data_IF_185677630824
#
_entry.id   IF_185677630824
#
_cell.length_a   1.000
_cell.length_b   1.000
_cell.length_c   1.000
_cell.angle_alpha   90.00
_cell.angle_beta   90.00
_cell.angle_gamma   90.00
#
_symmetry.space_group_name_H-M   'P 1'
#
loop_
_entity.id
_entity.type
_entity.pdbx_description
1 polymer ?
#
# COMPACT_ATOMS: atom_id res chain seq x y z
N UNK A 1 20.91 37.58 -61.46
CA UNK A 1 21.15 37.81 -60.12
C UNK A 1 20.24 38.10 -59.19
N UNK A 2 20.39 37.17 -57.84
CA UNK A 2 19.13 37.34 -56.74
C UNK A 2 18.18 38.01 -56.55
N UNK A 3 17.13 38.07 -56.24
CA UNK A 3 15.88 37.48 -55.45
C UNK A 3 15.70 38.09 -54.34
N UNK A 4 14.22 38.45 -54.29
CA UNK A 4 13.64 38.52 -52.89
C UNK A 4 12.62 38.32 -52.99
N UNK A 5 11.59 37.78 -52.36
CA UNK A 5 10.39 37.52 -52.45
C UNK A 5 10.05 38.23 -50.98
N UNK A 6 8.50 38.86 -50.74
CA UNK A 6 7.90 38.60 -49.21
C UNK A 6 6.77 38.36 -49.61
N UNK A 7 6.48 37.01 -48.47
CA UNK A 7 5.00 36.64 -48.17
C UNK A 7 4.88 38.09 -47.43
N UNK A 8 3.23 37.84 -47.50
CA UNK A 8 2.41 38.19 -46.13
C UNK A 8 1.07 37.62 -45.63
N UNK A 9 0.87 36.44 -45.29
CA UNK A 9 0.26 36.20 -44.07
C UNK A 9 -1.16 36.63 -44.30
N UNK A 10 -1.53 35.20 -44.40
CA UNK A 10 -3.09 34.87 -44.10
C UNK A 10 -3.28 34.98 -42.48
N UNK A 11 -3.74 35.44 -41.66
CA UNK A 11 -4.45 35.05 -40.70
C UNK A 11 -5.34 34.29 -40.80
N UNK A 12 -4.90 32.91 -40.36
CA UNK A 12 -6.00 31.82 -40.01
C UNK A 12 -5.78 32.15 -38.36
N UNK A 13 -7.17 32.18 -37.93
CA UNK A 13 -8.14 32.33 -37.00
C UNK A 13 -8.32 30.65 -36.41
N UNK A 14 -7.74 30.46 -36.07
CA UNK A 14 -7.25 28.92 -35.36
C UNK A 14 -8.14 29.14 -34.04
N UNK A 15 -9.07 28.97 -33.94
CA UNK A 15 -9.91 29.04 -32.92
C UNK A 15 -9.26 27.71 -31.67
N UNK A 16 -8.89 27.98 -30.77
CA UNK A 16 -8.62 26.85 -29.91
C UNK A 16 -9.41 26.37 -29.02
N UNK A 17 -10.40 25.70 -29.63
CA UNK A 17 -11.19 24.96 -28.86
C UNK A 17 -10.90 23.93 -27.97
N UNK A 18 -10.24 24.11 -26.91
CA UNK A 18 -9.03 23.69 -26.27
C UNK A 18 -9.92 23.36 -24.77
N UNK A 19 -11.22 22.92 -24.71
CA UNK A 19 -11.90 22.74 -23.88
C UNK A 19 -12.80 21.12 -23.49
N UNK A 20 -11.43 20.18 -23.24
CA UNK A 20 -12.33 18.82 -23.34
C UNK A 20 -11.50 17.97 -22.34
N UNK A 21 -9.95 18.33 -22.39
CA UNK A 21 -9.36 17.25 -22.06
C UNK A 21 -9.13 16.96 -20.47
N UNK A 22 -9.53 18.04 -19.80
CA UNK A 22 -9.76 18.03 -18.19
C UNK A 22 -10.30 17.48 -17.93
N UNK A 23 -12.10 17.53 -18.18
CA UNK A 23 -13.06 16.72 -17.58
C UNK A 23 -12.82 15.05 -18.46
N UNK A 24 -12.27 14.81 -18.98
CA UNK A 24 -12.28 13.27 -19.43
C UNK A 24 -11.53 13.08 -18.42
N UNK A 25 -10.14 13.60 -18.52
CA UNK A 25 -8.77 12.99 -17.23
C UNK A 25 -9.47 12.93 -16.25
N UNK A 26 -10.38 13.96 -15.34
CA UNK A 26 -11.32 13.87 -14.04
C UNK A 26 -12.60 13.15 -14.16
N UNK A 27 -12.98 12.37 -15.18
CA UNK A 27 -13.98 11.16 -15.29
C UNK A 27 -12.77 9.55 -15.12
N UNK A 28 -12.15 9.97 -15.91
CA UNK A 28 -11.57 8.73 -15.59
C UNK A 28 -10.20 8.50 -14.78
N UNK A 29 -10.25 9.31 -14.02
CA UNK A 29 -9.49 8.99 -12.36
C UNK A 29 -10.31 8.94 -11.48
N UNK A 30 -11.42 9.41 -12.04
CA UNK A 30 -12.95 9.11 -10.46
C UNK A 30 -13.29 8.01 -10.92
N UNK A 31 -13.62 6.87 -11.98
CA UNK A 31 -13.50 5.72 -12.14
C UNK A 31 -12.78 5.05 -11.76
N UNK A 32 -11.56 5.61 -11.84
CA UNK A 32 -10.36 4.22 -11.89
C UNK A 32 -10.06 4.09 -10.43
N UNK A 33 -10.68 5.31 -9.35
CA UNK A 33 -10.50 5.48 -8.06
C UNK A 33 -11.61 4.18 -6.97
N UNK A 34 -12.76 4.76 -8.07
CA UNK A 34 -13.96 3.68 -7.26
C UNK A 34 -13.31 1.78 -7.56
N UNK A 35 -13.15 2.14 -9.02
CA UNK A 35 -12.43 0.48 -9.26
C UNK A 35 -11.73 0.08 -7.94
N UNK A 36 -10.15 0.63 -7.93
CA UNK A 36 -9.91 0.31 -6.88
C UNK A 36 -10.10 0.17 -5.55
N UNK A 37 -11.15 1.31 -4.71
CA UNK A 37 -11.66 1.27 -3.88
C UNK A 37 -12.64 -0.41 -3.35
N UNK A 38 -13.05 -0.48 -5.00
CA UNK A 38 -14.01 -1.71 -4.57
C UNK A 38 -13.11 -3.15 -4.50
N UNK A 39 -12.09 -3.43 -5.20
CA UNK A 39 -11.14 -4.17 -5.50
C UNK A 39 -10.63 -4.79 -4.08
N UNK A 40 -9.98 -3.76 -3.20
CA UNK A 40 -9.50 -3.66 -2.40
C UNK A 40 -10.10 -4.60 -0.79
N UNK A 41 -11.02 -4.48 -0.68
CA UNK A 41 -12.05 -4.94 -0.20
C UNK A 41 -11.90 -6.49 0.10
N UNK A 42 -12.16 -6.86 1.79
CA UNK A 42 -12.04 -8.39 1.60
C UNK A 42 -10.98 -8.33 2.49
N UNK A 43 -10.83 -9.73 2.86
CA UNK A 43 -9.27 -10.23 3.58
C UNK A 43 -8.49 -10.67 2.51
N UNK A 44 -7.02 -10.38 3.02
CA UNK A 44 -5.55 -11.06 2.41
C UNK A 44 -4.80 -11.37 3.22
N UNK A 45 -4.15 -12.03 2.43
CA UNK A 45 -2.94 -12.75 3.07
C UNK A 45 -1.68 -11.95 2.69
N UNK A 46 -1.04 -11.00 3.27
CA UNK A 46 0.22 -10.45 2.84
C UNK A 46 1.19 -11.11 3.72
N UNK A 47 2.57 -11.39 2.26
CA UNK A 47 3.59 -11.98 3.05
C UNK A 47 4.75 -10.91 2.11
N UNK A 48 5.67 -10.38 3.26
CA UNK A 48 6.99 -9.95 2.61
C UNK A 48 8.14 -10.22 1.84
N UNK A 49 7.44 -9.78 0.72
CA UNK A 49 8.54 -9.99 -0.71
C UNK A 49 10.02 -9.99 0.00
N UNK A 50 10.92 -10.80 0.54
CA UNK A 50 12.03 -11.29 0.94
C UNK A 50 13.00 -10.85 0.12
N UNK A 51 13.94 -10.06 0.50
CA UNK A 51 14.97 -10.40 0.04
C UNK A 51 16.70 -10.68 0.74
N UNK A 52 17.49 -11.12 0.03
CA UNK A 52 18.25 -12.24 0.51
C UNK A 52 19.12 -11.12 1.96
N UNK A 53 18.78 -9.54 1.59
CA UNK A 53 19.18 -9.19 2.85
C UNK A 53 18.65 -8.87 4.23
N UNK A 54 17.03 -9.21 3.86
CA UNK A 54 16.23 -8.73 4.67
C UNK A 54 16.07 -9.99 6.05
N UNK A 55 15.75 -9.67 7.26
CA UNK A 55 16.20 -10.78 8.00
C UNK A 55 14.63 -11.09 8.85
N UNK A 56 13.91 -9.83 8.16
CA UNK A 56 12.47 -9.64 8.95
C UNK A 56 11.42 -10.74 8.25
N UNK A 57 10.86 -11.72 8.36
CA UNK A 57 9.79 -12.34 7.88
C UNK A 57 8.73 -11.86 8.29
N UNK A 58 7.60 -11.20 7.62
CA UNK A 58 6.25 -11.05 8.15
C UNK A 58 5.35 -11.58 7.21
N UNK A 59 4.27 -12.07 7.67
CA UNK A 59 2.91 -12.83 7.22
C UNK A 59 1.97 -12.46 7.97
N UNK A 60 0.88 -11.76 7.40
CA UNK A 60 -0.60 -11.30 8.17
C UNK A 60 -1.53 -11.41 7.26
N UNK A 61 -2.89 -11.72 7.78
CA UNK A 61 -3.88 -11.04 7.28
C UNK A 61 -4.72 -9.77 7.55
N UNK A 62 -5.07 -9.61 6.23
CA UNK A 62 -4.99 -7.47 6.84
C UNK A 62 -6.92 -8.07 6.34
N UNK A 63 -7.33 -7.68 6.92
CA UNK A 63 -8.87 -7.15 6.34
C UNK A 63 -9.42 -5.70 6.22
N UNK A 64 -9.62 -5.22 4.47
CA UNK A 64 -10.15 -3.63 4.38
C UNK A 64 -11.34 -3.79 4.61
N UNK A 65 -12.06 -3.34 5.17
CA UNK A 65 -13.75 -3.24 5.33
C UNK A 65 -14.14 -1.97 4.53
N UNK A 66 -15.32 -2.40 3.93
CA UNK A 66 -16.27 -1.32 3.64
C UNK A 66 -16.52 -0.02 4.47
N UNK A 67 -16.58 0.19 5.53
CA UNK A 67 -16.66 1.49 6.15
C UNK A 67 -15.42 2.51 6.17
N UNK A 68 -13.94 1.80 6.29
CA UNK A 68 -12.90 2.34 5.91
C UNK A 68 -12.12 2.14 7.30
N UNK A 69 -13.12 0.72 8.00
CA UNK A 69 -12.00 0.55 9.15
C UNK A 69 -10.72 -0.77 8.08
N UNK A 70 -9.81 -1.47 8.94
CA UNK A 70 -8.40 -1.69 9.19
C UNK A 70 -8.30 -2.64 10.29
N UNK A 71 -8.34 -3.99 9.86
CA UNK A 71 -7.74 -4.76 11.01
C UNK A 71 -6.93 -5.94 10.58
N UNK A 72 -5.82 -6.10 10.98
CA UNK A 72 -4.18 -6.29 11.17
C UNK A 72 -4.32 -8.00 12.15
N UNK A 73 -3.98 -8.89 11.47
CA UNK A 73 -3.00 -10.42 12.31
C UNK A 73 -2.59 -10.52 11.84
N UNK A 74 -1.06 -10.51 12.36
CA UNK A 74 0.53 -10.59 11.91
C UNK A 74 1.30 -11.86 12.84
N UNK A 75 2.27 -12.52 11.93
CA UNK A 75 2.72 -13.05 12.49
C UNK A 75 4.28 -12.39 12.28
N UNK A 76 5.28 -12.11 12.87
CA UNK A 76 6.48 -11.40 12.56
C UNK A 76 7.52 -12.05 13.20
N UNK A 77 8.83 -12.75 12.48
CA UNK A 77 9.59 -13.57 12.95
C UNK A 77 11.19 -12.47 12.48
N UNK A 78 11.61 -11.90 13.25
CA UNK A 78 13.04 -11.55 13.14
C UNK A 78 14.51 -12.64 13.55
N UNK A 79 15.03 -12.78 12.59
CA UNK A 79 16.38 -13.69 12.40
C UNK A 79 17.59 -12.74 13.49
N UNK A 80 17.68 -13.40 14.35
CA UNK A 80 19.05 -12.64 14.95
C UNK A 80 20.45 -13.12 14.08
N UNK A 81 21.27 -12.69 13.53
CA UNK A 81 22.07 -12.61 12.92
C UNK A 81 23.27 -13.94 13.40
N UNK A 82 23.16 -14.26 15.05
CA UNK A 82 24.11 -14.87 16.04
C UNK A 82 23.52 -14.41 17.32
N UNK A 83 23.18 -15.58 18.18
CA UNK A 83 22.83 -16.92 18.07
C UNK A 83 21.67 -17.23 17.06
N UNK A 84 21.13 -17.99 16.11
CA UNK A 84 20.46 -18.63 15.58
C UNK A 84 18.79 -18.17 16.47
N UNK A 85 18.64 -17.56 17.33
CA UNK A 85 17.60 -17.16 17.90
C UNK A 85 16.83 -16.45 17.18
N UNK A 86 15.76 -17.09 16.68
CA UNK A 86 14.83 -15.89 16.18
C UNK A 86 13.38 -15.65 17.21
N UNK A 87 13.22 -13.99 16.95
CA UNK A 87 12.00 -13.50 18.43
C UNK A 87 10.91 -13.64 17.20
N UNK A 88 10.00 -14.17 17.81
CA UNK A 88 8.70 -14.29 17.24
C UNK A 88 7.61 -13.50 17.91
N UNK A 89 6.69 -12.88 17.19
CA UNK A 89 5.95 -12.15 17.91
C UNK A 89 4.56 -12.03 17.11
N UNK A 90 2.84 -12.28 17.93
CA UNK A 90 1.62 -12.04 17.36
C UNK A 90 1.50 -10.80 17.24
N UNK A 91 1.12 -9.79 16.42
CA UNK A 91 1.00 -8.59 16.46
C UNK A 91 -0.48 -8.54 15.66
N UNK A 92 -1.12 -7.83 16.92
CA UNK A 92 -2.79 -7.48 15.96
C UNK A 92 -2.89 -5.72 15.52
N UNK A 93 -3.73 -5.20 15.13
CA UNK A 93 -3.75 -3.84 15.11
C UNK A 93 -5.09 -3.38 14.45
N UNK A 94 -5.73 -2.54 15.04
CA UNK A 94 -7.42 -2.23 14.49
C UNK A 94 -6.90 -0.53 13.77
N UNK A 95 -7.42 0.22 12.80
CA UNK A 95 -7.34 0.77 12.31
C UNK A 95 -8.29 1.38 11.29
N UNK A 96 -8.08 2.66 10.64
CA UNK A 96 -8.72 2.63 9.38
C UNK A 96 -7.21 3.00 8.38
N UNK A 97 -8.61 2.97 6.88
CA UNK A 97 -7.49 2.63 5.72
C UNK A 97 -8.45 4.34 4.50
N UNK A 98 -7.75 4.51 3.65
CA UNK A 98 -8.58 5.02 2.60
C UNK A 98 -7.61 5.30 1.55
N UNK A 99 -8.36 5.72 0.34
CA UNK A 99 -7.21 6.07 -0.58
C UNK A 99 -7.40 7.53 -0.93
N UNK A 100 -5.50 7.81 -1.25
CA UNK A 100 -5.66 9.20 -0.77
C UNK A 100 -4.76 9.85 -2.05
N UNK A 101 -4.94 10.27 -2.82
CA UNK A 101 -3.76 10.72 -3.75
C UNK A 101 -2.98 9.31 -4.78
N UNK A 102 -4.16 8.25 -5.51
CA UNK A 102 -4.23 7.42 -5.75
C UNK A 102 -2.95 5.93 -5.09
N UNK A 103 -2.67 6.25 -3.82
CA UNK A 103 -2.01 5.47 -2.59
C UNK A 103 -3.45 5.23 -1.50
N UNK A 104 -2.90 3.95 -1.20
CA UNK A 104 -3.55 3.48 0.00
C UNK A 104 -2.89 3.83 1.31
N UNK A 105 -3.84 5.07 1.85
CA UNK A 105 -3.02 4.75 3.14
C UNK A 105 -3.57 4.13 4.47
N UNK A 106 -3.18 3.10 5.45
CA UNK A 106 -2.79 3.04 6.38
C UNK A 106 -3.03 3.42 7.98
N UNK A 107 -3.79 3.58 8.34
CA UNK A 107 -3.69 4.87 10.14
C UNK A 107 -3.87 3.35 11.20
N UNK A 108 -3.11 2.65 11.88
CA UNK A 108 -3.35 1.99 12.74
C UNK A 108 -3.28 3.46 13.90
N UNK A 109 -4.80 2.63 14.92
CA UNK A 109 -4.48 3.29 16.05
C UNK A 109 -4.34 2.78 17.47
N UNK A 110 -4.10 1.30 17.10
CA UNK A 110 -3.50 0.44 18.55
C UNK A 110 -2.84 -0.40 17.48
N UNK A 111 -2.08 -1.33 18.65
CA UNK A 111 -1.35 -2.27 18.16
C UNK A 111 -1.36 -3.36 19.62
N UNK A 112 -1.96 -4.17 19.74
CA UNK A 112 -1.48 -5.24 20.60
C UNK A 112 -0.14 -6.44 20.27
N UNK A 113 0.47 -6.94 20.87
CA UNK A 113 2.12 -7.50 20.47
C UNK A 113 2.09 -8.52 21.91
N UNK A 114 2.14 -9.82 21.27
CA UNK A 114 2.52 -10.87 22.31
C UNK A 114 3.50 -11.69 21.46
N UNK A 115 5.09 -12.12 22.53
CA UNK A 115 6.06 -12.45 22.11
C UNK A 115 5.19 -14.38 22.69
N UNK A 116 5.84 -14.77 21.73
CA UNK A 116 6.09 -16.72 20.83
C UNK A 116 7.00 -17.39 21.61
N UNK A 117 7.98 -16.72 22.00
CA UNK A 117 8.50 -17.59 23.15
C UNK A 117 9.31 -16.56 24.30
N UNK A 118 10.39 -17.11 25.00
CA UNK A 118 10.88 -16.38 26.40
C UNK A 118 11.88 -15.13 25.86
N UNK A 119 12.43 -15.74 24.49
CA UNK A 119 13.60 -14.57 24.11
C UNK A 119 13.53 -13.02 23.37
N UNK A 120 11.79 -13.49 22.77
CA UNK A 120 10.74 -12.54 22.64
C UNK A 120 10.23 -11.55 23.88
N UNK A 121 10.23 -11.95 24.80
CA UNK A 121 9.31 -11.23 25.80
C UNK A 121 9.41 -10.31 26.31
N UNK A 122 10.86 -9.37 26.50
CA UNK A 122 11.48 -8.62 26.87
C UNK A 122 11.38 -7.28 25.77
N UNK A 123 11.49 -7.60 24.29
CA UNK A 123 11.43 -6.47 23.47
C UNK A 123 9.75 -6.36 23.25
N UNK A 124 8.99 -7.08 23.77
CA UNK A 124 7.29 -6.64 23.65
C UNK A 124 7.26 -5.01 23.12
N UNK A 125 7.88 -4.42 24.87
CA UNK A 125 7.15 -2.91 25.06
C UNK A 125 8.18 -2.23 23.89
N UNK A 126 9.27 -2.11 23.39
CA UNK A 126 10.07 -1.81 22.56
C UNK A 126 9.72 -2.18 21.10
N UNK A 127 9.38 -3.36 20.35
CA UNK A 127 8.30 -3.42 19.18
C UNK A 127 7.15 -2.50 19.16
N UNK A 128 6.37 -2.57 20.58
CA UNK A 128 4.96 -2.26 20.63
C UNK A 128 5.59 -0.51 20.39
N UNK A 129 6.04 0.24 20.99
CA UNK A 129 6.94 1.58 21.06
C UNK A 129 7.04 1.88 19.80
N UNK A 130 7.89 1.25 18.81
CA UNK A 130 8.29 0.96 17.41
C UNK A 130 6.78 1.67 16.54
N UNK A 131 6.24 0.43 16.62
CA UNK A 131 4.94 0.34 16.15
C UNK A 131 4.23 1.50 15.64
N UNK A 132 4.06 2.36 16.99
CA UNK A 132 3.43 3.07 17.36
C UNK A 132 3.63 4.52 17.13
N UNK A 133 5.21 4.56 16.68
CA UNK A 133 6.00 5.57 15.71
C UNK A 133 5.59 5.46 14.19
N UNK A 134 5.22 4.10 13.72
CA UNK A 134 4.77 4.12 12.62
C UNK A 134 3.94 3.81 12.20
N UNK A 135 2.71 4.41 12.77
CA UNK A 135 1.35 3.92 12.76
C UNK A 135 0.52 4.21 11.64
N UNK A 136 0.93 5.14 10.71
CA UNK A 136 0.68 5.92 9.57
C UNK A 136 1.44 5.58 8.29
N UNK A 137 1.53 4.61 7.36
CA UNK A 137 1.75 3.85 6.26
C UNK A 137 1.30 4.28 4.73
N UNK A 138 1.74 5.08 3.88
CA UNK A 138 1.43 5.14 2.76
C UNK A 138 2.17 3.91 1.67
N UNK A 139 1.03 3.45 0.81
CA UNK A 139 1.48 2.87 0.09
C UNK A 139 0.66 2.93 -1.76
N UNK A 140 2.12 2.37 -2.15
CA UNK A 140 1.40 2.32 -4.18
C UNK A 140 1.35 0.52 -3.74
N UNK A 141 0.00 0.82 -5.11
CA UNK A 141 -0.10 -0.54 -5.03
C UNK A 141 0.17 -0.79 -6.69
N UNK A 142 0.50 -2.21 -6.79
CA UNK A 142 -0.03 -2.71 -8.28
C UNK A 142 -0.71 -3.92 -8.29
N UNK A 143 -1.57 -4.37 -9.16
CA UNK A 143 -2.48 -5.22 -9.02
C UNK A 143 -1.94 -6.82 -9.97
N UNK A 144 -1.65 -7.55 -9.93
CA UNK A 144 -1.37 -8.62 -10.41
C UNK A 144 -2.43 -9.64 -11.01
N UNK A 145 -3.35 -9.66 -10.30
CA UNK A 145 -4.54 -10.04 -10.88
C UNK A 145 -5.86 -9.79 -10.15
N UNK A 146 -7.40 -9.88 -10.36
CA UNK A 146 -8.42 -9.91 -9.22
C UNK A 146 -8.71 -10.42 -7.96
N UNK A 147 -7.15 -11.21 -7.52
CA UNK A 147 -7.03 -11.49 -6.55
C UNK A 147 -5.47 -12.21 -5.71
N UNK A 148 -4.68 -10.83 -6.12
CA UNK A 148 -3.57 -10.94 -5.68
C UNK A 148 -3.00 -9.65 -6.47
N UNK A 149 -2.47 -8.36 -5.36
CA UNK A 149 -1.36 -7.33 -5.33
C UNK A 149 -0.29 -7.23 -4.60
N UNK A 150 0.44 -6.14 -5.44
CA UNK A 150 1.75 -6.05 -3.95
C UNK A 150 1.48 -4.45 -3.97
N UNK A 151 2.02 -4.38 -2.16
CA UNK A 151 1.88 -3.38 -1.82
C UNK A 151 3.27 -2.39 -1.42
N UNK A 152 3.90 -1.66 -1.68
CA UNK A 152 5.06 -0.79 -1.69
C UNK A 152 5.17 0.72 -0.92
N UNK A 153 6.06 0.84 -0.54
CA UNK A 153 6.61 1.91 0.20
C UNK A 153 7.55 2.54 0.26
N UNK A 154 8.14 3.88 0.21
CA UNK A 154 9.62 4.60 0.11
C UNK A 154 10.16 3.97 0.61
N UNK A 155 10.11 3.34 1.96
CA UNK A 155 11.32 2.34 2.54
C UNK A 155 11.77 1.37 2.19
N UNK A 156 10.93 0.73 0.68
CA UNK A 156 11.20 -0.49 -0.47
C UNK A 156 11.09 -1.64 0.40
N UNK A 157 9.98 -1.53 1.12
CA UNK A 157 9.09 -2.57 1.78
C UNK A 157 8.14 -2.92 0.64
N UNK A 158 8.29 -4.18 0.33
CA UNK A 158 7.27 -4.95 -0.37
C UNK A 158 7.15 -5.71 -0.04
N UNK A 159 5.48 -5.82 0.03
CA UNK A 159 4.82 -7.16 0.34
C UNK A 159 3.56 -7.11 -0.63
N UNK A 160 3.54 -9.07 -0.82
CA UNK A 160 2.48 -9.42 -1.66
C UNK A 160 1.29 -9.99 -0.76
N UNK A 161 0.01 -9.51 -1.73
CA UNK A 161 -1.11 -9.96 -0.67
C UNK A 161 -2.16 -10.56 -2.04
N UNK A 162 -2.64 -11.82 -1.29
CA UNK A 162 -3.39 -12.94 -1.67
C UNK A 162 -4.77 -12.86 -1.41
N UNK A 163 -5.71 -13.05 -2.00
CA UNK A 163 -7.17 -12.55 -1.37
C UNK A 163 -7.83 -14.19 -0.50
N UNK A 164 -7.86 -14.15 0.40
CA UNK A 164 -8.51 -15.08 1.37
C UNK A 164 -9.85 -14.99 1.19
N UNK A 165 -10.34 -16.28 0.55
CA UNK A 165 -11.99 -16.78 1.02
C UNK A 165 -11.97 -16.02 2.24
N UNK A 166 -13.24 -15.29 1.90
CA UNK A 166 -13.71 -14.46 3.86
C UNK A 166 -14.15 -15.44 4.66
N UNK A 167 -13.79 -15.88 5.23
CA UNK A 167 -13.80 -16.58 6.48
C UNK A 167 -15.37 -16.49 6.87
N UNK A 168 -16.29 -17.15 7.09
CA UNK A 168 -17.90 -16.82 7.29
C UNK A 168 -17.48 -16.90 8.62
N UNK A 169 -18.02 -15.71 8.95
CA UNK A 169 -17.97 -15.84 10.74
C UNK A 169 -19.27 -15.97 11.13
#
# INVERSE_FOLDING_TARGET
MKGLIPLMICAAVSGCASTDNTQQQLASSNLQYIDIKEKILGSWQCTTVSSSSQKTAFNADITYLSDGGLDTQAISIIQNPKPMDAYSFNVSAHGKWKLEDGKLVENNIDFDVKANNDMSKPLVPILRKGLMRTKSSEWDISWLSQSAFTKSNESSVTTRCQKIASKIL
#
